data_IF_457538013888
#
_entry.id   IF_457538013888
#
_cell.length_a   1.000
_cell.length_b   1.000
_cell.length_c   1.000
_cell.angle_alpha   90.00
_cell.angle_beta   90.00
_cell.angle_gamma   90.00
#
_symmetry.space_group_name_H-M   'P 1'
#
loop_
_entity.id
_entity.type
_entity.pdbx_description
1 polymer ?
#
# COMPACT_ATOMS: atom_id res chain seq x y z
N UNK A 1 -7.90 15.48 12.85
CA UNK A 1 -8.45 14.33 12.43
C UNK A 1 -8.70 14.42 11.10
N UNK A 2 -7.49 13.26 10.48
CA UNK A 2 -7.46 12.88 9.15
C UNK A 2 -8.38 11.79 8.44
N UNK A 3 -9.56 12.71 8.63
CA UNK A 3 -10.77 11.29 7.64
C UNK A 3 -10.62 10.95 6.56
N UNK A 4 -10.28 9.72 5.94
CA UNK A 4 -10.47 8.57 5.03
C UNK A 4 -10.71 9.85 3.92
N UNK A 5 -9.47 10.54 3.51
CA UNK A 5 -9.39 10.43 1.95
C UNK A 5 -9.19 9.48 1.39
N UNK A 6 -9.95 8.24 0.73
CA UNK A 6 -9.64 7.26 0.02
C UNK A 6 -9.26 8.21 -1.52
N UNK A 7 -8.33 7.50 -2.06
CA UNK A 7 -7.29 8.33 -2.91
C UNK A 7 -8.17 7.65 -4.07
N UNK A 8 -8.28 9.06 -4.49
CA UNK A 8 -8.44 9.10 -6.32
C UNK A 8 -8.02 7.84 -7.35
N UNK A 9 -8.55 7.07 -6.99
CA UNK A 9 -7.68 5.88 -8.14
C UNK A 9 -7.19 6.67 -9.16
N UNK A 10 -7.72 7.69 -9.69
CA UNK A 10 -7.65 8.18 -11.25
C UNK A 10 -5.72 9.34 -10.66
N UNK A 11 -6.03 9.72 -9.28
CA UNK A 11 -4.51 10.05 -9.09
C UNK A 11 -3.54 9.20 -9.10
N UNK A 12 -3.86 8.03 -8.50
CA UNK A 12 -3.30 7.04 -8.11
C UNK A 12 -2.17 6.57 -9.23
N UNK A 13 -3.52 6.02 -10.28
CA UNK A 13 -2.99 5.28 -11.65
C UNK A 13 -1.91 6.53 -12.45
N UNK A 14 -2.01 7.58 -12.41
CA UNK A 14 -1.12 8.76 -12.86
C UNK A 14 0.06 8.81 -12.32
N UNK A 15 0.00 8.90 -11.10
CA UNK A 15 1.20 8.82 -10.08
C UNK A 15 2.60 8.00 -10.05
N UNK A 16 3.78 8.46 -10.50
CA UNK A 16 4.81 7.81 -10.73
C UNK A 16 5.55 7.29 -9.63
N UNK A 17 5.33 8.01 -7.90
CA UNK A 17 5.75 7.37 -7.13
C UNK A 17 4.52 7.59 -5.75
N UNK A 18 4.35 6.94 -5.45
CA UNK A 18 3.44 6.65 -4.11
C UNK A 18 4.07 6.97 -2.85
N UNK A 19 4.00 7.65 -2.21
CA UNK A 19 3.93 7.79 -0.69
C UNK A 19 3.01 7.21 0.26
N UNK A 20 3.12 6.55 1.25
CA UNK A 20 2.24 6.35 1.91
C UNK A 20 2.48 5.07 3.44
N UNK A 21 1.35 5.33 3.92
CA UNK A 21 1.77 4.25 5.36
C UNK A 21 1.38 2.87 4.75
N UNK A 22 2.28 2.08 5.69
CA UNK A 22 1.85 0.40 5.40
C UNK A 22 0.12 -0.23 5.40
N UNK A 23 -0.57 0.69 6.66
CA UNK A 23 -1.90 0.65 6.65
C UNK A 23 -2.90 0.93 5.25
N UNK A 24 -2.78 1.71 5.14
CA UNK A 24 -3.58 2.99 3.90
C UNK A 24 -3.10 1.95 2.31
N UNK A 25 -1.77 1.61 2.55
CA UNK A 25 -1.51 0.63 1.03
C UNK A 25 -2.34 -0.55 1.28
N UNK A 26 -2.18 -1.18 2.18
CA UNK A 26 -2.67 -2.60 2.57
C UNK A 26 -4.34 -2.67 2.70
N UNK A 27 -4.80 -1.13 2.77
CA UNK A 27 -6.05 -1.16 2.23
C UNK A 27 -6.77 -0.84 0.80
N UNK A 28 -5.50 -0.45 -0.10
CA UNK A 28 -5.98 0.15 -1.13
C UNK A 28 -5.07 -1.77 -2.25
N UNK A 29 -4.16 -2.04 -1.77
CA UNK A 29 -4.07 -3.66 -1.99
C UNK A 29 -4.98 -4.54 -1.97
N UNK A 30 -6.12 -4.67 -0.80
CA UNK A 30 -6.97 -5.58 -0.88
C UNK A 30 -7.75 -5.69 -2.25
N UNK A 31 -8.06 -4.76 -2.98
CA UNK A 31 -9.02 -4.58 -4.28
C UNK A 31 -8.03 -5.26 -5.19
N UNK A 32 -7.11 -5.29 -5.19
CA UNK A 32 -6.08 -5.51 -6.69
C UNK A 32 -6.66 -6.24 -7.70
N UNK A 33 -7.67 -7.19 -7.56
CA UNK A 33 -8.61 -8.18 -8.17
C UNK A 33 -9.11 -7.53 -9.28
N UNK A 34 -9.81 -6.24 -8.77
CA UNK A 34 -10.23 -5.27 -9.14
C UNK A 34 -9.47 -4.38 -9.83
N UNK A 35 -8.38 -3.75 -9.12
CA UNK A 35 -7.68 -2.49 -9.34
C UNK A 35 -6.54 -3.11 -10.10
N UNK A 36 -6.33 -3.00 -11.60
CA UNK A 36 -5.13 -3.54 -12.24
C UNK A 36 -3.60 -2.39 -11.93
N UNK A 37 -3.73 -1.00 -11.74
CA UNK A 37 -2.77 -0.19 -11.11
C UNK A 37 -2.01 -0.88 -10.00
N UNK A 38 -2.46 -1.72 -8.93
CA UNK A 38 -2.05 -2.13 -7.90
C UNK A 38 -0.92 -3.38 -8.62
N UNK A 39 -1.25 -3.81 -9.36
CA UNK A 39 -0.42 -5.12 -10.30
C UNK A 39 0.69 -4.20 -11.41
N UNK A 40 0.77 -2.88 -11.45
CA UNK A 40 1.18 -2.42 -12.20
C UNK A 40 2.55 -1.98 -11.87
N UNK A 41 2.73 -2.00 -10.20
CA UNK A 41 3.59 -1.75 -9.26
C UNK A 41 4.86 -2.54 -9.13
N UNK A 42 5.97 -2.11 -9.56
CA UNK A 42 7.08 -2.83 -9.45
C UNK A 42 7.98 -3.00 -8.80
N UNK A 43 8.04 -1.62 -7.65
CA UNK A 43 9.10 -1.65 -6.70
C UNK A 43 7.97 -0.91 -5.34
N UNK A 44 8.06 -1.58 -4.77
CA UNK A 44 7.92 -1.19 -3.31
C UNK A 44 9.09 -1.18 -1.99
N UNK A 45 9.18 -0.19 -1.53
CA UNK A 45 10.15 0.75 -0.74
C UNK A 45 9.48 0.61 0.62
N UNK A 46 9.68 0.07 1.65
CA UNK A 46 9.22 0.33 3.23
C UNK A 46 10.31 0.56 3.81
N UNK A 47 10.09 1.88 4.49
CA UNK A 47 10.74 2.29 5.50
C UNK A 47 10.76 2.00 6.52
N UNK A 48 11.83 2.05 7.63
CA UNK A 48 11.73 1.63 8.87
C UNK A 48 11.00 -0.45 9.37
N UNK A 49 11.47 -0.90 8.46
CA UNK A 49 11.68 -2.71 8.63
C UNK A 49 11.83 -2.79 10.31
N UNK A 50 12.80 -1.97 10.80
CA UNK A 50 13.18 -2.60 12.34
C UNK A 50 11.94 -2.33 12.85
N UNK A 51 10.83 -1.54 12.83
CA UNK A 51 9.95 -1.59 13.55
C UNK A 51 8.13 -3.01 13.41
N UNK A 52 8.85 -3.67 12.26
CA UNK A 52 8.24 -4.91 12.05
C UNK A 52 8.10 -5.76 13.47
N UNK A 53 9.22 -6.45 14.21
CA UNK A 53 9.54 -6.94 15.11
C UNK A 53 8.53 -7.06 15.89
N UNK A 54 8.06 -5.82 16.65
CA UNK A 54 7.28 -5.59 18.04
C UNK A 54 5.66 -5.31 17.45
N UNK A 55 5.03 -4.95 16.70
CA UNK A 55 3.31 -5.56 15.99
C UNK A 55 2.76 -5.79 14.94
N UNK A 56 3.60 -5.05 13.53
CA UNK A 56 2.71 -5.02 12.41
C UNK A 56 3.38 -6.66 11.63
N UNK A 57 3.72 -7.54 11.77
CA UNK A 57 3.97 -8.65 10.70
C UNK A 57 3.22 -8.90 9.72
N UNK A 58 2.17 -9.02 10.20
CA UNK A 58 0.74 -9.87 8.70
C UNK A 58 0.77 -8.71 8.05
N UNK A 59 0.93 -7.46 8.26
CA UNK A 59 0.49 -6.39 6.54
C UNK A 59 1.73 -6.40 5.62
N UNK A 60 2.79 -6.49 6.20
CA UNK A 60 3.88 -7.00 5.00
C UNK A 60 4.29 -8.16 4.65
N UNK A 61 3.58 -9.44 5.19
CA UNK A 61 3.04 -10.76 4.59
C UNK A 61 1.96 -10.97 3.83
N UNK A 62 1.52 -9.46 4.08
CA UNK A 62 0.14 -9.63 3.06
C UNK A 62 0.53 -8.70 1.91
N UNK A 63 1.51 -7.96 1.84
CA UNK A 63 2.05 -7.32 0.40
C UNK A 63 2.71 -7.88 0.01
N UNK A 64 3.95 -8.78 0.51
CA UNK A 64 4.88 -9.14 -0.10
C UNK A 64 4.09 -11.07 -0.86
N UNK A 65 3.37 -11.50 -0.13
CA UNK A 65 2.43 -12.89 -0.83
C UNK A 65 1.72 -12.52 -1.82
N UNK A 66 1.06 -11.22 -1.85
CA UNK A 66 0.36 -11.11 -3.27
C UNK A 66 0.80 -10.70 -4.46
#
# INVERSE_FOLDING_TARGET
MLGDVSPDIRAIRNSQVIVTTPEKWDGISRSWQTRNYVRDVALIVIDEIHLLGEDRGPVLEVIVSR
#
